data_IF_060297103722
#
_entry.id   IF_060297103722
#
_cell.length_a   1.000
_cell.length_b   1.000
_cell.length_c   1.000
_cell.angle_alpha   90.00
_cell.angle_beta   90.00
_cell.angle_gamma   90.00
#
_symmetry.space_group_name_H-M   'P 1'
#
loop_
_entity.id
_entity.type
_entity.pdbx_description
1 polymer ?
#
# COMPACT_ATOMS: atom_id res chain seq x y z
N UNK A 1 -0.39 -21.62 -13.77
CA UNK A 1 0.18 -21.14 -13.19
C UNK A 1 1.30 -20.02 -13.64
N UNK A 2 1.94 -19.46 -13.53
CA UNK A 2 2.63 -18.13 -13.99
C UNK A 2 4.21 -18.92 -13.43
N UNK A 3 5.27 -18.80 -13.82
CA UNK A 3 6.84 -19.78 -12.88
C UNK A 3 6.83 -19.15 -11.72
N UNK A 4 6.21 -17.57 -11.42
CA UNK A 4 6.86 -16.64 -10.08
C UNK A 4 5.60 -17.26 -9.49
N UNK A 5 4.22 -17.73 -9.43
CA UNK A 5 3.31 -18.36 -8.58
C UNK A 5 3.87 -19.72 -8.01
N UNK A 6 4.51 -20.52 -9.33
CA UNK A 6 5.10 -22.03 -8.64
C UNK A 6 6.43 -21.69 -7.60
N UNK A 7 6.97 -21.07 -7.79
CA UNK A 7 8.08 -20.80 -7.45
C UNK A 7 7.76 -20.02 -5.96
N UNK A 8 6.65 -19.13 -5.67
CA UNK A 8 6.15 -18.36 -4.80
C UNK A 8 5.11 -19.74 -3.14
N UNK A 9 4.69 -20.80 -4.23
CA UNK A 9 4.52 -21.93 -3.78
C UNK A 9 5.57 -22.85 -2.71
N UNK A 10 6.57 -23.32 -4.06
CA UNK A 10 7.71 -24.39 -3.70
C UNK A 10 7.91 -23.55 -2.60
N UNK A 11 8.56 -22.17 -2.63
CA UNK A 11 9.76 -21.63 -1.17
C UNK A 11 8.66 -21.53 0.01
N UNK A 12 7.21 -21.34 0.16
CA UNK A 12 5.98 -21.46 1.00
C UNK A 12 6.32 -22.64 1.49
N UNK A 13 6.18 -23.40 0.87
CA UNK A 13 6.53 -25.32 1.34
C UNK A 13 8.04 -25.72 2.36
N UNK A 14 8.94 -25.35 1.05
CA UNK A 14 9.85 -25.65 2.08
C UNK A 14 10.41 -24.64 3.01
N UNK A 15 10.09 -23.85 3.36
CA UNK A 15 9.91 -22.82 4.60
C UNK A 15 9.23 -23.44 5.61
N UNK A 16 8.16 -23.68 5.17
CA UNK A 16 7.07 -24.48 6.41
C UNK A 16 7.77 -26.02 7.30
N UNK A 17 8.11 -26.57 5.66
CA UNK A 17 9.17 -27.61 6.02
C UNK A 17 9.81 -27.33 7.09
N UNK A 18 10.98 -26.58 6.46
CA UNK A 18 12.31 -25.66 7.60
C UNK A 18 11.66 -25.51 8.69
N UNK A 19 10.66 -25.06 9.23
CA UNK A 19 9.86 -24.19 10.15
C UNK A 19 9.77 -25.66 11.24
N UNK A 20 9.08 -26.88 10.85
CA UNK A 20 8.49 -27.66 11.00
C UNK A 20 9.08 -28.44 12.06
N UNK A 21 10.13 -28.80 11.32
CA UNK A 21 11.81 -29.16 11.55
C UNK A 21 12.71 -28.81 12.32
N UNK A 22 12.84 -27.49 12.31
CA UNK A 22 13.49 -26.63 13.17
C UNK A 22 13.41 -26.21 14.78
N UNK A 23 14.34 -25.87 15.47
CA UNK A 23 14.06 -25.76 17.10
C UNK A 23 13.55 -24.66 17.06
N UNK A 24 12.26 -24.31 16.52
CA UNK A 24 11.38 -22.94 16.87
C UNK A 24 10.30 -23.00 17.61
N UNK A 25 9.90 -22.13 18.65
CA UNK A 25 9.03 -22.67 18.92
C UNK A 25 7.75 -21.70 18.60
N UNK A 26 7.76 -20.68 18.03
CA UNK A 26 7.18 -20.12 17.15
C UNK A 26 7.43 -19.52 15.97
N UNK A 27 5.75 -20.03 14.92
CA UNK A 27 6.54 -19.88 13.43
C UNK A 27 5.54 -18.34 12.94
N UNK A 28 6.08 -17.33 12.46
CA UNK A 28 5.04 -16.19 11.99
C UNK A 28 5.06 -16.67 10.89
N UNK A 29 3.75 -16.89 10.63
CA UNK A 29 3.65 -17.14 8.64
C UNK A 29 3.05 -15.46 8.51
N UNK A 30 3.64 -14.94 7.24
CA UNK A 30 2.80 -13.61 6.53
C UNK A 30 2.35 -13.88 5.00
N UNK A 31 0.80 -13.44 5.22
CA UNK A 31 -0.08 -13.50 4.02
C UNK A 31 -0.71 -14.75 4.18
N UNK A 32 -2.31 -14.68 3.17
CA UNK A 32 -2.37 -15.93 3.02
C UNK A 32 -2.33 -16.92 2.07
N UNK A 33 -1.62 -16.85 0.88
CA UNK A 33 -0.95 -18.02 0.02
C UNK A 33 0.14 -18.70 1.03
N UNK A 34 1.04 -18.08 1.77
CA UNK A 34 2.09 -18.88 2.83
C UNK A 34 0.88 -19.40 4.05
N UNK A 35 -0.09 -18.95 4.26
CA UNK A 35 -0.39 -19.42 5.65
C UNK A 35 -1.41 -21.12 4.74
N UNK A 36 -1.39 -21.52 3.54
CA UNK A 36 -1.68 -22.55 3.25
C UNK A 36 -1.00 -23.64 3.64
N UNK A 37 0.49 -23.59 3.86
CA UNK A 37 0.81 -24.50 4.92
C UNK A 37 0.85 -24.76 6.32
N UNK A 38 0.42 -23.23 6.98
CA UNK A 38 0.43 -23.40 8.51
C UNK A 38 0.17 -24.90 9.39
N UNK A 39 -1.11 -25.81 8.60
CA UNK A 39 -1.02 -27.09 8.96
C UNK A 39 0.40 -27.57 9.54
N UNK A 40 1.58 -27.38 8.97
CA UNK A 40 3.03 -28.20 8.47
C UNK A 40 3.60 -28.23 10.19
N UNK A 41 4.13 -26.30 10.47
CA UNK A 41 4.17 -26.81 11.55
C UNK A 41 3.47 -26.64 13.13
N UNK A 42 2.28 -26.49 12.38
CA UNK A 42 1.65 -26.95 13.61
C UNK A 42 1.36 -28.17 13.78
N UNK A 43 1.34 -29.28 13.01
CA UNK A 43 1.49 -30.63 13.11
C UNK A 43 2.79 -31.12 14.46
N UNK A 44 3.52 -30.35 13.91
CA UNK A 44 4.95 -30.87 14.81
C UNK A 44 5.14 -29.69 16.18
N UNK A 45 3.86 -29.36 16.88
CA UNK A 45 4.09 -28.80 18.07
C UNK A 45 4.19 -27.51 17.75
N UNK A 46 4.10 -26.64 17.20
CA UNK A 46 4.70 -25.17 17.07
C UNK A 46 3.40 -24.62 17.58
N UNK A 47 3.73 -23.25 17.79
CA UNK A 47 2.38 -22.36 17.85
C UNK A 47 2.58 -21.34 16.77
N UNK A 48 1.81 -21.26 15.69
CA UNK A 48 1.06 -20.71 14.51
C UNK A 48 0.91 -19.62 14.37
N UNK A 49 1.67 -18.21 14.22
CA UNK A 49 0.74 -16.87 14.11
C UNK A 49 0.80 -16.82 12.62
N UNK A 50 -0.35 -15.88 11.92
CA UNK A 50 0.01 -15.69 10.87
C UNK A 50 -0.56 -14.08 10.68
N UNK A 51 -0.08 -13.18 10.30
CA UNK A 51 -0.32 -11.94 9.47
C UNK A 51 -1.00 -12.09 8.23
N UNK A 52 -2.10 -11.63 8.13
CA UNK A 52 -3.19 -10.98 7.01
C UNK A 52 -2.88 -9.40 6.31
N UNK A 53 -2.16 -9.18 5.52
CA UNK A 53 -1.53 -8.32 5.24
C UNK A 53 -3.13 -7.29 4.09
N UNK A 54 -4.55 -7.84 3.98
CA UNK A 54 -5.19 -7.77 3.24
C UNK A 54 -5.88 -9.14 2.55
N UNK A 55 -7.11 -8.89 1.77
CA UNK A 55 -7.67 -10.01 1.40
C UNK A 55 -7.23 -10.30 0.10
N UNK A 56 -6.01 -10.85 -0.13
CA UNK A 56 -5.13 -11.31 -1.44
C UNK A 56 -6.45 -11.77 -2.47
N UNK A 57 -7.37 -11.99 -2.36
CA UNK A 57 -8.10 -13.40 -3.23
C UNK A 57 -9.21 -11.79 -3.99
N UNK A 58 -9.01 -10.84 -3.13
CA UNK A 58 -9.75 -9.69 -3.97
C UNK A 58 -8.70 -8.87 -4.73
N UNK A 59 -7.70 -9.50 -4.94
CA UNK A 59 -6.79 -8.32 -6.04
C UNK A 59 -6.87 -8.83 -7.64
N UNK A 60 -7.34 -8.03 -8.66
CA UNK A 60 -7.39 -8.85 -9.96
C UNK A 60 -6.12 -9.71 -10.73
N UNK A 61 -5.69 -9.87 -9.71
CA UNK A 61 -4.48 -11.06 -10.10
C UNK A 61 -4.92 -11.93 -10.04
N UNK A 62 -5.90 -12.41 -8.72
CA UNK A 62 -6.02 -13.59 -7.85
C UNK A 62 -7.69 -13.85 -8.06
N UNK A 63 -8.40 -13.13 -8.35
CA UNK A 63 -10.02 -13.30 -8.64
C UNK A 63 -10.25 -14.60 -9.63
N UNK A 64 -9.65 -15.23 -9.93
CA UNK A 64 -9.92 -16.25 -11.07
C UNK A 64 -8.54 -17.39 -11.28
N UNK A 65 -9.19 -18.34 -10.91
CA UNK A 65 -8.04 -20.04 -11.43
C UNK A 65 -7.55 -20.74 -10.07
N UNK A 66 -6.54 -21.20 -10.19
CA UNK A 66 -6.05 -21.68 -9.65
C UNK A 66 -5.21 -21.52 -7.89
N UNK A 67 -5.16 -19.94 -8.22
CA UNK A 67 -4.21 -19.18 -7.35
C UNK A 67 -5.20 -18.93 -6.63
N UNK A 68 -6.53 -18.65 -6.92
CA UNK A 68 -7.56 -17.86 -5.89
C UNK A 68 -7.82 -19.07 -5.20
N UNK A 69 -8.65 -20.35 -5.73
CA UNK A 69 -8.30 -21.42 -4.56
C UNK A 69 -7.04 -21.38 -3.81
N UNK A 70 -6.47 -21.42 -4.03
CA UNK A 70 -5.09 -21.52 -3.22
C UNK A 70 -5.14 -20.65 -2.04
N UNK A 71 -5.50 -19.18 -2.54
CA UNK A 71 -5.40 -17.94 -1.38
C UNK A 71 -6.26 -18.27 -0.70
N UNK A 72 -7.73 -18.95 -1.10
CA UNK A 72 -9.05 -18.89 -0.10
C UNK A 72 -8.67 -19.90 0.78
N UNK A 73 -7.83 -21.63 0.30
CA UNK A 73 -7.33 -22.46 1.04
C UNK A 73 -6.33 -22.00 2.25
N UNK A 74 -5.48 -20.98 1.72
CA UNK A 74 -4.33 -20.41 2.86
C UNK A 74 -5.48 -19.68 3.81
N UNK A 75 -6.49 -18.94 3.52
CA UNK A 75 -7.26 -17.96 4.69
C UNK A 75 -7.79 -19.11 5.51
N UNK A 76 -8.49 -20.35 4.91
CA UNK A 76 -9.08 -21.13 6.08
C UNK A 76 -8.47 -22.21 6.44
N UNK A 77 -6.96 -22.22 6.17
CA UNK A 77 -6.07 -22.99 6.93
C UNK A 77 -5.39 -22.13 7.98
N UNK A 78 -5.27 -20.73 7.86
CA UNK A 78 -5.00 -19.39 8.90
C UNK A 78 -6.09 -19.92 9.95
N UNK A 79 -7.19 -19.67 9.29
CA UNK A 79 -8.59 -19.56 10.61
C UNK A 79 -8.69 -20.64 11.63
N UNK A 80 -8.25 -22.51 10.71
CA UNK A 80 -8.43 -23.53 11.56
C UNK A 80 -7.23 -23.72 11.93
N UNK A 81 -5.68 -23.38 11.95
CA UNK A 81 -4.62 -23.99 12.20
C UNK A 81 -3.61 -22.84 13.20
N UNK A 82 -3.88 -21.45 12.69
CA UNK A 82 -3.57 -20.43 13.48
C UNK A 82 -3.43 -20.74 14.84
N UNK A 83 -2.65 -20.18 16.23
CA UNK A 83 -3.09 -20.05 17.62
C UNK A 83 -3.83 -18.65 17.87
N UNK A 84 -2.87 -17.88 17.00
CA UNK A 84 -3.06 -16.27 16.43
C UNK A 84 -3.11 -15.54 15.33
N UNK A 85 -4.20 -14.75 14.75
CA UNK A 85 -4.33 -13.84 13.62
C UNK A 85 -4.26 -12.80 13.26
N UNK A 86 -2.97 -11.96 13.64
CA UNK A 86 -3.05 -10.62 13.22
C UNK A 86 -3.83 -9.94 12.05
N UNK A 87 -4.16 -8.81 12.35
CA UNK A 87 -4.78 -8.45 10.96
C UNK A 87 -4.52 -6.72 10.95
N UNK A 88 -4.44 -6.18 9.49
CA UNK A 88 -3.87 -4.68 9.80
C UNK A 88 -5.15 -3.68 9.40
N UNK A 89 -5.96 -3.71 9.57
CA UNK A 89 -7.51 -3.20 9.10
C UNK A 89 -8.71 -3.68 10.17
N UNK A 90 -9.72 -2.94 10.43
CA UNK A 90 -10.66 -3.09 11.13
C UNK A 90 -11.46 -3.49 10.42
N UNK A 91 -11.46 -3.49 8.92
CA UNK A 91 -12.56 -3.90 7.93
C UNK A 91 -11.80 -5.50 7.99
N UNK A 92 -11.19 -5.67 7.72
CA UNK A 92 -10.46 -7.48 7.58
C UNK A 92 -10.68 -7.60 8.69
N UNK A 93 -10.40 -7.18 10.39
CA UNK A 93 -10.67 -8.24 11.28
C UNK A 93 -12.65 -8.21 11.39
N UNK A 94 -13.01 -7.40 10.65
CA UNK A 94 -14.68 -7.26 11.01
C UNK A 94 -15.14 -8.47 9.98
N UNK A 95 -14.63 -8.76 8.63
CA UNK A 95 -14.76 -10.04 7.79
C UNK A 95 -14.12 -11.07 7.94
N UNK A 96 -12.72 -11.38 9.12
CA UNK A 96 -13.05 -12.64 9.61
C UNK A 96 -13.67 -12.77 11.16
N UNK A 97 -14.33 -12.48 12.06
CA UNK A 97 -15.44 -12.60 12.77
C UNK A 97 -16.73 -12.76 12.28
N UNK A 98 -17.24 -12.17 10.89
CA UNK A 98 -18.12 -12.19 10.61
C UNK A 98 -18.55 -13.38 9.60
N UNK A 99 -17.21 -13.80 8.70
CA UNK A 99 -17.33 -15.23 7.86
C UNK A 99 -16.37 -15.93 8.33
N UNK A 100 -15.82 -16.24 9.25
CA UNK A 100 -15.61 -17.12 10.20
C UNK A 100 -15.82 -17.65 11.43
N UNK A 101 -16.74 -16.50 12.49
CA UNK A 101 -16.48 -16.57 13.82
C UNK A 101 -15.28 -16.25 14.06
N UNK A 102 -14.02 -15.66 13.53
CA UNK A 102 -12.77 -15.86 14.47
C UNK A 102 -12.42 -14.79 14.89
N UNK A 103 -12.04 -14.79 15.87
CA UNK A 103 -11.57 -13.36 16.62
C UNK A 103 -10.07 -13.08 16.31
N UNK A 104 -9.67 -12.18 15.98
CA UNK A 104 -8.30 -12.08 15.15
C UNK A 104 -7.35 -10.68 15.93
N UNK A 105 -6.25 -10.13 16.23
CA UNK A 105 -5.92 -9.10 17.00
C UNK A 105 -5.62 -8.18 15.66
N UNK A 106 -6.14 -7.05 16.04
CA UNK A 106 -5.53 -5.79 15.19
C UNK A 106 -4.44 -4.71 15.43
N UNK A 107 -3.41 -5.09 15.09
CA UNK A 107 -2.01 -4.67 14.87
C UNK A 107 -1.56 -4.12 13.66
N UNK A 108 -1.50 -2.75 13.77
CA UNK A 108 -1.17 -1.86 12.30
C UNK A 108 -0.01 -1.99 12.13
N UNK A 109 0.15 -1.71 10.44
CA UNK A 109 2.15 -1.52 10.21
C UNK A 109 2.34 0.00 10.66
N UNK A 110 3.58 -0.06 11.37
CA UNK A 110 3.98 1.27 11.76
C UNK A 110 5.01 2.45 11.25
N UNK A 111 4.92 3.28 11.27
CA UNK A 111 6.25 4.67 10.74
C UNK A 111 7.05 4.96 11.58
N UNK A 112 8.33 5.27 10.73
CA UNK A 112 9.27 5.90 11.96
C UNK A 112 9.08 7.50 10.89
N UNK A 113 9.42 8.53 11.67
CA UNK A 113 10.16 9.59 11.52
C UNK A 113 11.06 9.93 10.70
N UNK A 114 10.72 10.40 9.04
CA UNK A 114 12.24 10.44 8.81
C UNK A 114 12.83 11.77 8.69
N UNK A 115 14.01 11.45 7.83
CA UNK A 115 14.68 12.54 7.79
C UNK A 115 14.01 13.62 6.23
N UNK A 116 13.93 15.06 6.70
CA UNK A 116 13.41 15.38 5.12
C UNK A 116 14.68 15.66 4.40
N UNK A 117 14.72 15.57 3.11
CA UNK A 117 15.90 15.42 2.36
C UNK A 117 15.73 16.70 1.51
N UNK A 118 16.17 17.95 0.95
CA UNK A 118 16.37 18.89 0.20
C UNK A 118 16.28 18.37 -1.75
N UNK A 119 15.61 19.09 -2.21
CA UNK A 119 15.01 18.48 -3.89
C UNK A 119 17.02 18.70 -4.33
N UNK A 120 17.74 17.43 -5.06
CA UNK A 120 18.93 17.73 -5.27
C UNK A 120 18.85 16.50 -6.47
N UNK A 121 18.90 15.40 -6.52
CA UNK A 121 18.84 14.60 -7.28
C UNK A 121 17.52 14.23 -8.36
N UNK A 122 16.63 14.44 -7.85
CA UNK A 122 15.24 14.69 -8.23
C UNK A 122 15.17 15.90 -9.13
N UNK A 123 16.10 17.18 -8.99
CA UNK A 123 16.12 18.05 -9.78
C UNK A 123 16.82 17.96 -10.74
N UNK A 124 17.94 17.22 -10.64
CA UNK A 124 19.31 16.80 -11.62
C UNK A 124 19.03 15.98 -12.68
N UNK A 125 17.84 14.95 -12.23
CA UNK A 125 17.13 13.66 -13.17
C UNK A 125 15.98 13.76 -13.67
N UNK A 126 15.15 14.77 -13.29
CA UNK A 126 13.92 15.00 -13.24
C UNK A 126 13.42 16.30 -13.61
N UNK A 127 13.94 17.59 -13.48
CA UNK A 127 13.53 18.92 -13.12
C UNK A 127 12.40 19.04 -12.16
N UNK A 128 12.60 18.60 -10.86
CA UNK A 128 11.46 18.51 -9.98
C UNK A 128 12.02 19.49 -8.82
N UNK A 129 11.45 20.84 -8.34
CA UNK A 129 11.59 21.43 -7.31
C UNK A 129 10.48 20.99 -5.72
N UNK A 130 10.82 21.74 -4.62
CA UNK A 130 10.18 21.43 -3.96
C UNK A 130 8.83 21.83 -4.48
N UNK A 131 7.26 21.20 -3.53
CA UNK A 131 6.15 22.12 -4.38
C UNK A 131 5.29 22.06 -5.33
N UNK A 132 6.86 21.54 -6.32
CA UNK A 132 6.44 21.24 -8.04
C UNK A 132 5.29 20.23 -8.25
N UNK A 133 5.11 19.62 -7.91
CA UNK A 133 4.26 18.49 -8.07
C UNK A 133 3.36 17.39 -7.20
N UNK A 134 2.59 17.17 -8.09
CA UNK A 134 2.44 15.55 -7.20
C UNK A 134 2.15 14.27 -7.36
N UNK A 135 2.40 13.78 -6.33
CA UNK A 135 2.93 12.49 -6.01
C UNK A 135 1.72 11.40 -6.60
N UNK A 136 2.00 9.90 -7.16
CA UNK A 136 1.88 8.88 -6.71
C UNK A 136 3.09 8.24 -6.59
N UNK A 137 2.79 7.08 -5.43
CA UNK A 137 4.38 6.53 -5.47
C UNK A 137 3.26 4.89 -4.96
N UNK A 138 4.05 3.74 -5.88
CA UNK A 138 3.44 2.42 -5.64
C UNK A 138 3.55 1.53 -6.61
N UNK A 139 3.66 0.13 -6.84
CA UNK A 139 3.37 -0.43 -7.43
C UNK A 139 2.11 -0.71 -9.18
N UNK A 140 2.63 -0.71 -10.18
CA UNK A 140 1.77 -0.16 -11.27
C UNK A 140 0.72 -1.02 -11.74
N UNK A 141 -0.10 -1.11 -10.82
CA UNK A 141 -1.58 -2.55 -10.99
C UNK A 141 -2.53 -1.73 -10.73
N UNK A 142 -3.29 -2.01 -11.41
CA UNK A 142 -5.30 -1.59 -11.89
C UNK A 142 -5.65 -1.27 -10.54
N UNK A 143 -5.55 -1.99 -9.41
CA UNK A 143 -6.51 -1.73 -8.30
C UNK A 143 -5.75 -0.47 -7.37
N UNK A 144 -4.51 -0.15 -7.80
CA UNK A 144 -3.97 1.32 -7.22
C UNK A 144 -4.67 2.59 -8.05
N UNK A 145 -5.75 2.52 -9.14
CA UNK A 145 -6.15 3.61 -9.67
C UNK A 145 -5.52 4.79 -10.48
N UNK A 146 -4.16 4.23 -10.41
CA UNK A 146 -3.67 5.09 -11.57
C UNK A 146 -4.22 5.82 -12.99
N UNK A 147 -4.66 4.87 -13.59
CA UNK A 147 -5.68 5.48 -14.62
C UNK A 147 -6.37 6.89 -14.03
N UNK A 148 -7.22 6.66 -13.41
CA UNK A 148 -8.09 7.50 -12.64
C UNK A 148 -7.16 8.70 -12.34
N UNK A 149 -6.28 8.34 -11.86
CA UNK A 149 -5.37 9.97 -11.20
C UNK A 149 -4.67 10.27 -12.86
N UNK A 150 -4.30 9.46 -13.57
CA UNK A 150 -3.73 10.00 -15.16
C UNK A 150 -5.21 10.98 -15.85
N UNK A 151 -5.91 10.52 -16.10
CA UNK A 151 -7.40 11.04 -16.62
C UNK A 151 -7.85 12.25 -15.85
N UNK A 152 -7.93 11.97 -14.66
CA UNK A 152 -8.36 13.51 -13.93
C UNK A 152 -7.27 14.80 -13.82
N UNK A 153 -5.91 14.18 -14.10
CA UNK A 153 -4.63 15.45 -14.25
C UNK A 153 -5.12 15.67 -15.16
N UNK A 154 -5.07 15.35 -16.00
CA UNK A 154 -4.99 16.11 -17.74
C UNK A 154 -5.86 17.24 -17.66
N UNK A 155 -7.24 17.38 -16.73
CA UNK A 155 -7.95 18.02 -16.80
C UNK A 155 -7.83 18.92 -15.52
N UNK A 156 -6.95 19.16 -14.96
CA UNK A 156 -6.07 19.83 -13.44
C UNK A 156 -5.34 20.92 -14.31
N UNK A 157 -6.27 22.36 -13.86
CA UNK A 157 -5.34 23.16 -13.87
C UNK A 157 -4.56 23.92 -13.31
N UNK A 158 -3.21 23.48 -13.83
CA UNK A 158 -1.93 23.68 -12.87
C UNK A 158 -0.84 23.41 -13.61
N UNK A 159 0.36 24.60 -13.08
CA UNK A 159 1.74 24.38 -13.91
C UNK A 159 2.30 23.19 -12.89
N UNK A 160 2.17 22.96 -12.03
CA UNK A 160 2.57 21.25 -11.26
C UNK A 160 2.52 20.56 -12.28
N UNK A 161 3.50 19.36 -12.13
CA UNK A 161 3.68 18.31 -12.74
C UNK A 161 2.87 16.90 -12.06
N UNK A 162 2.53 16.02 -12.92
CA UNK A 162 2.78 14.47 -12.12
C UNK A 162 3.68 13.55 -12.08
N UNK A 163 3.62 13.22 -10.90
CA UNK A 163 5.15 12.32 -10.61
C UNK A 163 4.48 11.09 -10.63
N UNK A 164 4.50 9.99 -11.62
CA UNK A 164 4.41 8.43 -11.17
C UNK A 164 5.28 7.87 -11.13
N UNK A 165 5.49 7.01 -9.93
CA UNK A 165 6.93 6.62 -8.54
C UNK A 165 6.72 5.30 -9.13
N UNK A 166 7.42 4.12 -9.36
CA UNK A 166 6.86 2.66 -9.42
C UNK A 166 7.61 1.89 -10.45
N UNK A 167 7.40 0.84 -10.52
CA UNK A 167 7.57 -0.16 -11.53
C UNK A 167 6.22 -1.15 -11.81
N UNK A 168 6.41 -1.98 -12.86
CA UNK A 168 5.14 -3.18 -13.11
C UNK A 168 5.61 -4.20 -12.25
N UNK A 169 4.12 -5.17 -11.85
CA UNK A 169 4.62 -6.53 -10.86
C UNK A 169 4.66 -7.32 -11.81
N UNK A 170 4.06 -7.20 -12.68
CA UNK A 170 4.08 -8.99 -13.43
C UNK A 170 4.32 -8.53 -14.93
N UNK A 171 3.57 -7.36 -15.49
CA UNK A 171 3.59 -7.23 -17.02
C UNK A 171 4.11 -5.83 -17.10
N UNK A 172 4.40 -5.78 -18.60
CA UNK A 172 4.73 -4.22 -19.21
C UNK A 172 3.56 -3.23 -19.50
N UNK A 173 2.67 -4.39 -19.73
CA UNK A 173 1.30 -3.80 -20.49
C UNK A 173 0.72 -2.84 -19.51
N UNK A 174 0.15 -3.35 -18.19
CA UNK A 174 -0.57 -1.64 -18.03
C UNK A 174 0.49 -0.67 -17.57
N UNK A 175 1.76 -0.59 -17.73
CA UNK A 175 2.53 0.93 -17.63
C UNK A 175 2.92 1.29 -18.77
N UNK A 176 2.51 0.30 -19.69
CA UNK A 176 2.61 0.80 -21.77
C UNK A 176 0.94 1.79 -21.74
N UNK A 177 -0.24 0.81 -21.47
CA UNK A 177 -1.35 1.62 -21.74
C UNK A 177 -1.27 2.80 -20.49
N UNK A 178 -0.86 2.83 -19.47
CA UNK A 178 -0.79 4.36 -18.61
C UNK A 178 0.36 5.56 -19.42
N UNK A 179 1.36 5.04 -19.94
CA UNK A 179 2.21 5.85 -20.70
C UNK A 179 1.44 6.13 -22.14
N UNK A 180 0.44 5.11 -22.83
CA UNK A 180 -0.20 5.37 -24.35
C UNK A 180 -1.27 6.78 -23.65
N UNK A 181 -1.71 6.64 -22.18
CA UNK A 181 -2.88 7.81 -21.59
C UNK A 181 -2.13 8.68 -21.30
N UNK A 182 -1.11 8.84 -21.11
CA UNK A 182 0.16 10.05 -20.36
C UNK A 182 0.40 10.99 -21.49
N UNK A 183 0.67 10.27 -23.03
CA UNK A 183 1.72 10.56 -23.90
C UNK A 183 1.02 12.00 -24.45
N UNK A 184 -0.01 12.72 -24.34
CA UNK A 184 -0.52 14.07 -24.75
C UNK A 184 -0.32 15.29 -23.53
N UNK A 185 0.59 14.65 -22.60
CA UNK A 185 0.29 15.42 -21.20
C UNK A 185 1.88 15.40 -21.17
N UNK A 186 2.85 16.41 -21.15
CA UNK A 186 4.26 16.61 -20.69
C UNK A 186 4.26 16.92 -19.26
N UNK A 187 3.36 16.95 -18.54
CA UNK A 187 3.12 17.56 -17.04
C UNK A 187 3.33 15.86 -16.01
N UNK A 188 3.39 14.94 -16.97
CA UNK A 188 3.34 13.48 -16.50
C UNK A 188 4.38 13.03 -16.65
N UNK A 189 5.20 12.97 -15.32
CA UNK A 189 6.50 12.35 -15.58
C UNK A 189 6.14 10.91 -14.59
N UNK A 190 6.71 9.61 -15.79
CA UNK A 190 6.92 8.73 -14.75
C UNK A 190 8.56 8.36 -14.51
N UNK A 191 8.81 7.63 -13.27
CA UNK A 191 10.30 7.67 -12.47
C UNK A 191 10.78 5.99 -13.20
N UNK A 192 9.97 5.16 -12.93
CA UNK A 192 10.04 3.72 -13.09
C UNK A 192 10.43 3.51 -11.29
N UNK A 193 10.82 2.46 -11.60
CA UNK A 193 11.02 2.21 -10.01
C UNK A 193 12.61 3.05 -9.12
N UNK A 194 11.99 3.35 -8.25
CA UNK A 194 12.86 4.54 -7.23
C UNK A 194 13.05 3.86 -5.84
N UNK A 195 14.39 4.24 -5.54
CA UNK A 195 15.21 3.62 -4.15
C UNK A 195 16.18 4.99 -3.58
N UNK A 196 15.96 4.36 -2.12
CA UNK A 196 17.45 5.07 -1.60
C UNK A 196 17.13 7.08 -1.53
N UNK A 197 18.04 7.49 -1.99
CA UNK A 197 18.28 9.34 -1.63
C UNK A 197 17.04 9.35 -2.99
N UNK A 198 16.70 9.50 -4.09
CA UNK A 198 15.65 9.80 -4.78
C UNK A 198 13.91 9.20 -3.76
N UNK A 199 13.80 8.14 -3.65
CA UNK A 199 12.52 7.86 -2.65
C UNK A 199 12.46 8.60 -1.78
N UNK A 200 13.53 8.95 -0.83
CA UNK A 200 13.60 9.83 0.23
C UNK A 200 13.21 11.69 -0.14
N UNK A 201 13.77 12.02 -1.54
CA UNK A 201 13.80 13.26 -2.01
C UNK A 201 12.62 13.63 -2.63
N UNK A 202 11.79 12.62 -3.27
CA UNK A 202 10.29 12.99 -3.70
C UNK A 202 9.21 12.44 -2.57
N UNK A 203 9.47 11.92 -1.70
CA UNK A 203 8.38 12.41 -0.61
C UNK A 203 8.56 13.73 0.45
N UNK A 204 9.69 13.47 0.36
CA UNK A 204 10.67 14.95 1.30
C UNK A 204 9.26 16.35 0.20
N UNK A 205 9.80 16.25 -0.15
CA UNK A 205 9.62 17.78 -1.88
C UNK A 205 8.23 17.75 -2.73
N UNK A 206 6.99 16.41 -2.09
CA UNK A 206 6.45 16.39 -3.16
C UNK A 206 5.17 17.92 -2.55
N UNK A 207 4.15 18.25 -3.37
CA UNK A 207 3.15 18.95 -2.93
C UNK A 207 2.43 18.54 -2.35
N UNK A 208 1.78 17.35 -3.07
CA UNK A 208 1.06 16.50 -2.53
C UNK A 208 0.70 15.23 -2.96
N UNK A 209 1.14 14.05 -2.20
CA UNK A 209 0.64 12.78 -2.41
C UNK A 209 -0.42 12.46 -2.70
N UNK A 210 -0.77 11.45 -3.54
CA UNK A 210 -2.11 11.08 -3.93
C UNK A 210 -2.03 9.11 -4.24
N UNK A 211 -2.71 8.68 -3.26
CA UNK A 211 -3.24 7.31 -3.50
C UNK A 211 -4.92 6.85 -3.88
N UNK A 212 -4.91 6.85 -5.22
CA UNK A 212 -6.14 6.79 -5.83
C UNK A 212 -6.66 5.16 -5.91
N UNK A 213 -6.03 4.35 -4.79
CA UNK A 213 -6.96 2.87 -4.86
C UNK A 213 -7.72 2.56 -4.71
N UNK A 214 -8.59 1.11 -5.24
CA UNK A 214 -9.27 0.77 -4.89
C UNK A 214 -9.33 0.09 -4.03
N UNK A 215 -8.43 -0.76 -3.58
CA UNK A 215 -7.83 -2.40 -2.82
C UNK A 215 -6.43 -1.49 -1.98
N UNK A 216 -6.92 -1.96 -0.75
CA UNK A 216 -5.91 -1.71 0.31
C UNK A 216 -5.89 -3.42 1.33
N UNK A 217 -4.61 -3.42 1.55
CA UNK A 217 -5.04 -3.63 3.04
C UNK A 217 -4.30 -2.94 4.51
N UNK A 218 -3.14 -2.05 4.50
CA UNK A 218 -2.86 -1.14 5.05
C UNK A 218 -1.80 -0.58 4.12
N UNK A 219 -2.17 0.85 3.69
CA UNK A 219 -1.00 1.46 2.71
C UNK A 219 0.12 1.75 2.83
N UNK A 220 1.00 0.93 3.19
CA UNK A 220 2.76 1.74 3.34
C UNK A 220 3.18 2.91 3.04
N UNK A 221 2.84 3.12 2.00
CA UNK A 221 3.35 4.38 1.20
C UNK A 221 2.50 5.18 1.55
N UNK A 222 0.93 5.80 2.29
CA UNK A 222 0.54 6.28 2.54
C UNK A 222 0.88 7.15 4.11
N UNK A 223 1.74 6.11 4.86
CA UNK A 223 1.61 6.11 6.18
C UNK A 223 3.30 6.69 5.88
N UNK A 224 3.79 6.42 4.98
CA UNK A 224 5.44 6.93 4.40
C UNK A 224 5.13 8.45 3.77
N UNK A 225 3.89 9.05 3.09
CA UNK A 225 4.28 10.17 2.98
C UNK A 225 3.50 11.31 3.51
N UNK A 226 2.32 10.59 4.95
CA UNK A 226 2.67 11.48 5.82
C UNK A 226 3.44 11.68 6.40
N UNK A 227 4.38 10.52 7.27
CA UNK A 227 5.21 10.50 8.13
C UNK A 227 6.69 11.83 7.13
N UNK A 228 6.60 12.10 6.12
CA UNK A 228 7.05 13.36 5.55
C UNK A 228 6.39 14.59 5.59
N UNK A 229 5.21 14.80 6.16
CA UNK A 229 4.72 15.78 6.33
C UNK A 229 3.84 16.18 4.90
N UNK A 230 3.31 14.91 4.16
CA UNK A 230 3.00 15.37 2.87
C UNK A 230 1.44 15.71 3.29
N UNK A 231 0.75 16.62 2.28
CA UNK A 231 -0.60 17.11 2.41
C UNK A 231 -1.22 15.42 1.21
N UNK A 232 -1.99 14.78 1.65
CA UNK A 232 -2.46 13.27 1.05
C UNK A 232 -3.97 13.44 0.48
N UNK A 233 -4.04 13.01 -0.87
CA UNK A 233 -5.35 12.84 -1.52
C UNK A 233 -5.75 11.22 -1.21
N UNK A 234 -6.73 10.61 -0.90
CA UNK A 234 -6.70 9.08 -1.02
C UNK A 234 -8.37 9.46 -1.65
N UNK A 235 -8.37 7.89 -1.77
CA UNK A 235 -9.31 7.18 -1.92
C UNK A 235 -10.51 7.33 -0.83
N UNK A 236 -11.96 6.96 -0.97
CA UNK A 236 -13.08 7.43 0.36
C UNK A 236 -12.82 5.10 0.72
N UNK A 237 -11.84 4.27 -0.06
CA UNK A 237 -11.91 3.41 1.05
C UNK A 237 -11.68 2.98 2.30
N UNK A 238 -12.27 2.29 3.05
CA UNK A 238 -11.98 1.89 4.96
C UNK A 238 -10.50 2.13 5.23
N UNK A 239 -9.77 1.46 4.25
CA UNK A 239 -8.33 1.39 4.22
C UNK A 239 -7.36 2.57 4.38
N UNK A 240 -7.96 3.25 3.89
CA UNK A 240 -7.26 4.45 3.38
C UNK A 240 -7.52 5.82 4.92
N UNK A 241 -9.41 5.75 4.46
CA UNK A 241 -10.03 6.39 5.25
C UNK A 241 -9.43 6.11 7.14
N UNK A 242 -9.34 5.06 7.26
CA UNK A 242 -9.06 4.52 8.58
C UNK A 242 -7.52 5.17 9.06
N UNK A 243 -6.68 5.41 8.47
CA UNK A 243 -5.64 5.83 8.18
C UNK A 243 -5.40 7.39 8.47
N UNK A 244 -5.77 8.29 7.98
CA UNK A 244 -5.87 9.45 7.69
C UNK A 244 -7.28 10.36 8.59
N UNK A 245 -7.83 9.77 8.71
CA UNK A 245 -8.97 10.36 9.46
C UNK A 245 -9.76 11.59 8.81
N UNK A 246 -9.59 12.84 9.52
CA UNK A 246 -9.49 13.95 8.93
C UNK A 246 -8.40 14.98 8.92
N UNK A 247 -7.27 14.16 8.09
CA UNK A 247 -5.83 14.97 8.27
C UNK A 247 -5.65 14.71 6.94
N UNK A 248 -6.43 14.35 5.85
CA UNK A 248 -6.23 14.28 4.34
C UNK A 248 -7.59 15.11 3.53
N UNK A 249 -7.31 15.31 1.81
CA UNK A 249 -8.24 14.91 0.90
C UNK A 249 -8.64 14.18 0.99
N UNK A 250 -10.20 13.35 0.55
CA UNK A 250 -10.67 12.28 0.33
C UNK A 250 -11.48 12.48 -0.86
N UNK A 251 -11.40 11.49 -2.17
CA UNK A 251 -12.40 11.47 -3.20
C UNK A 251 -13.33 10.13 -2.67
N UNK A 252 -14.16 9.89 -3.94
CA UNK A 252 -15.11 9.05 -4.19
C UNK A 252 -14.46 7.71 -5.20
N UNK A 253 -14.49 6.53 -4.47
CA UNK A 253 -13.14 5.55 -5.23
C UNK A 253 -13.35 5.53 -6.42
N UNK A 254 -13.27 5.25 -7.80
CA UNK A 254 -13.13 5.35 -9.11
C UNK A 254 -14.04 6.78 -9.58
N UNK A 255 -14.09 7.43 -9.23
CA UNK A 255 -14.36 8.81 -9.71
C UNK A 255 -13.61 10.08 -10.01
N UNK A 256 -13.65 9.52 -11.30
CA UNK A 256 -12.66 10.75 -12.16
C UNK A 256 -12.57 12.08 -11.90
N UNK A 257 -14.14 12.37 -11.97
CA UNK A 257 -14.52 14.09 -11.53
C UNK A 257 -14.23 14.47 -10.40
N UNK A 258 -14.40 13.87 -9.41
CA UNK A 258 -14.42 13.87 -7.70
C UNK A 258 -12.80 14.14 -7.90
N UNK A 259 -12.02 13.04 -8.10
CA UNK A 259 -10.75 13.12 -8.18
C UNK A 259 -10.12 14.30 -8.94
N UNK A 260 -10.41 14.67 -9.83
CA UNK A 260 -10.19 16.06 -10.78
C UNK A 260 -10.41 17.13 -9.58
N UNK A 261 -11.78 17.48 -9.61
CA UNK A 261 -11.92 18.49 -8.30
C UNK A 261 -11.08 18.70 -7.27
N UNK A 262 -11.01 17.63 -6.62
CA UNK A 262 -10.40 17.37 -5.73
C UNK A 262 -8.52 18.04 -5.33
N UNK A 263 -8.14 17.52 -6.60
CA UNK A 263 -7.21 17.67 -6.80
C UNK A 263 -6.82 19.40 -7.57
N UNK A 264 -8.13 19.76 -8.35
CA UNK A 264 -8.28 21.26 -8.52
C UNK A 264 -8.02 22.02 -7.16
N UNK A 265 -8.84 21.76 -6.20
CA UNK A 265 -9.18 22.04 -4.95
C UNK A 265 -7.41 22.19 -4.12
N UNK A 266 -6.85 21.47 -4.34
CA UNK A 266 -5.55 21.65 -3.63
C UNK A 266 -4.83 22.52 -4.03
N UNK A 267 -4.79 22.27 -5.85
CA UNK A 267 -4.21 23.13 -6.38
C UNK A 267 -4.25 25.00 -6.27
N UNK A 268 -5.83 25.05 -6.43
CA UNK A 268 -6.52 26.22 -5.96
C UNK A 268 -5.99 26.97 -4.16
N UNK A 269 -6.08 26.32 -3.27
CA UNK A 269 -5.76 26.73 -1.67
C UNK A 269 -4.96 25.96 -1.31
N UNK A 270 -3.95 26.57 -1.33
CA UNK A 270 -2.00 26.62 -0.77
C UNK A 270 -2.60 26.26 1.14
N UNK A 271 -3.37 27.24 1.37
CA UNK A 271 -2.87 27.43 2.94
C UNK A 271 -3.90 26.35 3.32
N UNK A 272 -4.75 25.22 2.49
CA UNK A 272 -5.53 24.43 3.42
C UNK A 272 -4.38 22.92 3.33
N UNK A 273 -3.47 23.41 2.02
CA UNK A 273 -2.28 22.31 1.40
C UNK A 273 -1.58 22.16 2.58
N UNK A 274 -0.75 23.65 2.88
CA UNK A 274 0.03 23.57 4.07
C UNK A 274 0.11 23.14 5.40
N UNK A 275 -1.64 23.48 5.40
CA UNK A 275 -2.36 23.48 7.10
C UNK A 275 -2.05 21.71 7.09
N UNK A 276 -2.56 20.84 6.29
CA UNK A 276 -2.32 19.49 6.32
C UNK A 276 -1.32 19.05 6.33
N UNK A 277 0.02 19.12 5.46
CA UNK A 277 1.50 19.32 5.73
C UNK A 277 1.84 19.27 6.86
N UNK A 278 1.97 20.15 7.61
CA UNK A 278 1.90 20.60 9.13
C UNK A 278 1.71 20.05 10.12
N UNK A 279 0.42 19.15 9.64
CA UNK A 279 -0.15 18.28 11.18
C UNK A 279 0.26 16.79 10.81
N UNK A 280 0.50 16.41 9.45
CA UNK A 280 0.62 15.17 8.99
C UNK A 280 1.89 14.31 9.98
N UNK A 281 2.34 14.74 9.69
CA UNK A 281 4.03 14.05 10.09
C UNK A 281 3.63 13.53 11.93
N UNK A 282 3.39 14.72 12.32
CA UNK A 282 2.93 14.61 13.92
C UNK A 282 1.92 13.29 14.31
N UNK A 283 0.54 13.69 13.79
CA UNK A 283 -0.47 12.48 13.57
C UNK A 283 0.00 11.27 13.48
N UNK A 284 0.64 10.75 12.06
CA UNK A 284 0.96 9.61 11.92
C UNK A 284 1.94 9.04 12.38
N UNK A 285 2.89 9.58 13.21
CA UNK A 285 3.95 8.99 13.79
C UNK A 285 3.72 9.00 15.02
N UNK A 286 2.58 9.31 16.07
CA UNK A 286 2.08 9.41 17.01
C UNK A 286 1.35 8.11 17.20
N UNK A 287 0.60 8.05 16.00
CA UNK A 287 -0.65 7.25 15.90
C UNK A 287 -0.27 5.28 15.10
N UNK A 288 0.86 5.63 14.85
CA UNK A 288 1.19 4.32 14.01
C UNK A 288 2.91 3.79 15.12
N UNK A 289 2.99 4.14 15.53
CA UNK A 289 4.59 4.04 16.35
C UNK A 289 5.07 2.65 15.64
N UNK A 290 6.42 2.41 15.27
CA UNK A 290 6.93 0.90 14.92
C UNK A 290 7.11 0.39 17.01
N UNK A 291 7.38 1.09 17.82
CA UNK A 291 7.92 0.62 19.01
C UNK A 291 6.45 0.03 19.63
N UNK A 292 5.21 0.77 19.22
CA UNK A 292 4.49 0.22 19.43
C UNK A 292 3.60 -1.14 18.64
N UNK A 293 3.91 -1.41 17.62
CA UNK A 293 3.94 -2.00 16.83
C UNK A 293 4.70 -3.81 17.57
N UNK A 294 5.65 -3.35 17.54
CA UNK A 294 6.49 -4.48 17.78
C UNK A 294 6.23 -4.87 19.59
N UNK A 295 6.05 -4.27 20.50
CA UNK A 295 5.31 -4.60 21.70
C UNK A 295 4.33 -5.19 21.88
N UNK A 296 3.22 -4.75 20.71
CA UNK A 296 2.45 -5.63 20.49
C UNK A 296 2.14 -6.70 19.75
N UNK A 297 2.76 -6.92 18.99
CA UNK A 297 3.46 -8.09 18.59
C UNK A 297 4.22 -9.38 19.31
N UNK A 298 5.13 -8.89 20.49
CA UNK A 298 5.97 -9.95 21.48
C UNK A 298 4.61 -10.31 22.41
#
# INVERSE_FOLDING_TARGET
MTSGGLAAVSSSFFAALCCAFGRYDIVHIHAEGPAFFAWLPKLFGKKVIVTIHGLDWQREKWKSGFGSKFIHQGEKNAVKYADEIIVLSKGVQDYFEKEYGRKTVFIPNGVNRPKIQEAELITEKYGLEKDSYILFLGRLVPEKGIRYLVEAFKNVKTDKKLVIAGGSSDTDSFMNELKDLAKDDDRIIFTGFVQGQILKELYSNAYVYTLPSDLEGMPLSLLEAMSYGNCCLVSNIPECTEVVEDRALIFKKSDVEDLREKLQEACDHLEMVMKMKNQAADFICEKYNWDEVVKETM
#
